data_IF_378904053881
#
_entry.id   IF_378904053881
#
_cell.length_a   1.000
_cell.length_b   1.000
_cell.length_c   1.000
_cell.angle_alpha   90.00
_cell.angle_beta   90.00
_cell.angle_gamma   90.00
#
_symmetry.space_group_name_H-M   'P 1'
#
loop_
_entity.id
_entity.type
_entity.pdbx_description
1 polymer ?
#
# COMPACT_ATOMS: atom_id res chain seq x y z
N UNK A 1 17.97 -9.83 -25.37
CA UNK A 1 18.51 -10.58 -25.02
C UNK A 1 18.17 -11.28 -23.92
N UNK A 2 18.21 -12.37 -23.93
CA UNK A 2 17.75 -13.06 -22.40
C UNK A 2 18.84 -12.82 -21.12
N UNK A 3 18.74 -13.06 -20.43
CA UNK A 3 19.44 -13.26 -19.00
C UNK A 3 20.57 -14.57 -19.58
N UNK A 4 21.74 -14.86 -19.86
CA UNK A 4 22.26 -16.30 -19.80
C UNK A 4 22.04 -17.36 -18.63
N UNK A 5 23.13 -16.61 -17.34
CA UNK A 5 22.98 -17.72 -16.17
C UNK A 5 20.95 -17.38 -15.55
N UNK A 6 20.40 -16.56 -16.24
CA UNK A 6 18.92 -17.48 -15.83
C UNK A 6 18.29 -18.02 -16.85
N UNK A 7 18.79 -18.04 -17.89
CA UNK A 7 18.28 -19.13 -19.01
C UNK A 7 19.21 -20.19 -18.26
N UNK A 8 20.21 -20.58 -17.92
CA UNK A 8 21.05 -21.84 -17.55
C UNK A 8 20.09 -22.32 -16.21
N UNK A 9 19.68 -21.46 -15.18
CA UNK A 9 18.69 -21.62 -14.20
C UNK A 9 17.32 -22.60 -14.47
N UNK A 10 16.77 -22.01 -15.33
CA UNK A 10 15.55 -22.50 -15.82
C UNK A 10 15.98 -23.93 -16.47
N UNK A 11 17.10 -23.93 -17.41
CA UNK A 11 17.68 -25.48 -18.01
C UNK A 11 17.89 -26.35 -16.51
N UNK A 12 18.84 -26.14 -15.70
CA UNK A 12 18.53 -27.00 -14.95
C UNK A 12 17.53 -27.63 -13.50
N UNK A 13 16.86 -26.53 -13.65
CA UNK A 13 15.53 -27.05 -13.11
C UNK A 13 14.96 -28.10 -13.85
N UNK A 14 14.73 -27.80 -15.34
CA UNK A 14 14.12 -28.53 -16.34
C UNK A 14 14.73 -30.08 -16.51
N UNK A 15 15.78 -30.07 -16.22
CA UNK A 15 16.75 -31.17 -16.55
C UNK A 15 16.63 -31.84 -15.35
N UNK A 16 16.05 -31.51 -14.31
CA UNK A 16 16.00 -32.16 -12.92
C UNK A 16 17.63 -31.83 -12.23
N UNK A 17 18.60 -31.16 -12.69
CA UNK A 17 19.93 -31.03 -12.24
C UNK A 17 19.86 -29.82 -11.34
N UNK A 18 19.02 -29.85 -10.26
CA UNK A 18 18.54 -29.18 -9.05
C UNK A 18 19.70 -29.06 -7.68
N UNK A 19 20.75 -30.22 -7.81
CA UNK A 19 21.74 -30.10 -7.41
C UNK A 19 23.14 -29.39 -7.87
N UNK A 20 22.80 -28.50 -8.56
CA UNK A 20 23.65 -27.59 -9.54
C UNK A 20 23.28 -26.59 -9.03
N UNK A 21 22.10 -26.13 -8.55
CA UNK A 21 21.77 -24.43 -7.83
C UNK A 21 22.66 -24.19 -7.50
N UNK A 22 22.89 -22.80 -7.29
CA UNK A 22 22.65 -22.05 -6.55
C UNK A 22 22.31 -21.98 -5.63
N UNK A 23 22.94 -21.66 -3.52
CA UNK A 23 22.01 -21.85 -2.74
C UNK A 23 21.46 -20.71 -2.28
N UNK A 24 21.85 -19.26 -2.77
CA UNK A 24 21.32 -18.32 -3.05
C UNK A 24 21.29 -17.41 -4.25
N UNK A 25 20.05 -16.98 -4.47
CA UNK A 25 20.30 -15.97 -5.48
C UNK A 25 19.65 -14.40 -5.22
N UNK A 26 20.08 -13.78 -6.16
CA UNK A 26 19.72 -12.23 -5.99
C UNK A 26 18.64 -12.14 -6.70
N UNK A 27 17.50 -10.93 -5.57
CA UNK A 27 16.18 -10.47 -6.33
C UNK A 27 16.24 -10.08 -8.04
N UNK A 28 18.02 -9.16 -8.23
CA UNK A 28 17.15 -9.24 -9.75
C UNK A 28 17.46 -10.41 -10.83
N UNK A 29 17.89 -11.63 -10.20
CA UNK A 29 18.64 -13.00 -10.97
C UNK A 29 16.76 -13.70 -11.00
N UNK A 30 16.45 -13.92 -9.44
CA UNK A 30 14.74 -14.50 -9.54
C UNK A 30 13.95 -13.50 -10.31
N UNK A 31 14.18 -12.22 -11.04
CA UNK A 31 13.18 -11.56 -11.47
C UNK A 31 13.29 -11.96 -12.75
N UNK A 32 14.64 -11.62 -13.51
CA UNK A 32 15.26 -12.47 -15.03
C UNK A 32 14.75 -13.97 -15.11
N UNK A 33 14.91 -14.55 -14.03
CA UNK A 33 14.13 -15.91 -14.09
C UNK A 33 13.08 -16.29 -14.23
N UNK A 34 11.93 -15.29 -13.06
CA UNK A 34 10.47 -14.52 -13.36
C UNK A 34 10.05 -14.25 -15.06
N UNK A 35 11.19 -13.23 -15.44
CA UNK A 35 10.76 -12.76 -16.99
C UNK A 35 10.72 -14.15 -18.31
N UNK A 36 11.56 -15.49 -17.66
CA UNK A 36 11.78 -15.70 -18.71
C UNK A 36 10.81 -17.22 -18.15
N UNK A 37 10.59 -17.25 -17.05
CA UNK A 37 9.51 -18.23 -16.64
C UNK A 37 7.90 -18.09 -17.48
N UNK A 38 7.63 -16.40 -17.48
CA UNK A 38 6.74 -16.33 -17.74
C UNK A 38 6.78 -16.30 -19.69
N UNK A 39 7.93 -15.71 -20.16
CA UNK A 39 7.63 -16.09 -21.68
C UNK A 39 7.80 -17.17 -21.90
N UNK A 40 8.51 -18.44 -21.30
CA UNK A 40 8.32 -20.00 -21.47
C UNK A 40 7.70 -20.72 -21.15
N UNK A 41 6.37 -20.27 -20.61
CA UNK A 41 5.30 -20.59 -19.56
C UNK A 41 5.77 -21.96 -18.91
N UNK A 42 7.00 -21.59 -17.81
CA UNK A 42 7.57 -22.97 -17.44
C UNK A 42 7.46 -22.66 -16.05
N UNK A 43 6.38 -21.64 -15.54
CA UNK A 43 6.83 -21.36 -14.03
C UNK A 43 6.75 -22.77 -12.63
N UNK A 44 5.60 -23.51 -13.16
CA UNK A 44 5.19 -24.64 -12.27
C UNK A 44 6.12 -24.54 -11.40
N UNK A 45 7.46 -25.47 -12.41
CA UNK A 45 8.87 -26.39 -12.39
C UNK A 45 9.42 -25.83 -11.75
N UNK A 46 9.51 -24.39 -11.52
CA UNK A 46 10.50 -23.27 -10.90
C UNK A 46 10.25 -23.27 -10.00
N UNK A 47 8.68 -23.33 -9.15
CA UNK A 47 7.87 -22.51 -7.98
C UNK A 47 8.78 -23.02 -6.93
N UNK A 48 9.01 -24.13 -6.71
CA UNK A 48 9.50 -24.84 -5.40
C UNK A 48 10.91 -24.18 -5.20
N UNK A 49 11.37 -23.61 -6.05
CA UNK A 49 12.80 -23.07 -6.11
C UNK A 49 12.83 -21.75 -5.53
N UNK A 50 12.07 -20.87 -5.80
CA UNK A 50 11.38 -19.77 -6.04
C UNK A 50 11.08 -19.25 -4.07
N UNK A 51 10.15 -20.44 -3.63
CA UNK A 51 9.88 -20.52 -2.34
C UNK A 51 11.15 -20.71 -1.87
N UNK A 52 12.08 -21.69 -1.67
CA UNK A 52 13.56 -21.93 -1.21
C UNK A 52 14.47 -20.58 -0.93
N UNK A 53 14.96 -20.27 -2.40
CA UNK A 53 15.50 -19.24 -2.38
C UNK A 53 14.76 -18.24 -1.55
N UNK A 54 13.78 -17.80 -0.97
CA UNK A 54 12.90 -16.92 -0.62
C UNK A 54 12.68 -17.19 0.83
N UNK A 55 12.99 -18.27 1.50
CA UNK A 55 13.37 -18.81 2.90
C UNK A 55 14.56 -18.32 3.63
N UNK A 56 15.91 -18.42 2.58
CA UNK A 56 17.42 -18.40 3.22
C UNK A 56 17.54 -16.92 3.24
N UNK A 57 16.95 -16.04 2.50
CA UNK A 57 16.67 -14.45 1.58
C UNK A 57 16.32 -13.46 2.68
N UNK A 58 16.06 -12.36 2.72
CA UNK A 58 15.58 -11.27 2.81
C UNK A 58 14.72 -10.80 2.25
N UNK A 59 14.20 -12.10 1.25
CA UNK A 59 13.49 -11.49 -0.17
C UNK A 59 12.64 -11.21 -0.22
N UNK A 60 11.44 -10.97 0.79
CA UNK A 60 9.91 -11.22 1.04
C UNK A 60 10.34 -9.89 2.08
N UNK A 61 11.24 -8.56 2.46
CA UNK A 61 11.54 -7.41 2.62
C UNK A 61 10.81 -6.33 1.99
N UNK A 62 9.61 -5.81 2.55
CA UNK A 62 9.07 -4.59 2.46
C UNK A 62 10.23 -3.03 3.07
N UNK A 63 10.87 -3.36 3.36
CA UNK A 63 12.11 -1.88 3.26
C UNK A 63 13.09 -2.46 2.07
N UNK A 64 12.57 -1.60 0.97
CA UNK A 64 13.13 -1.97 -0.22
C UNK A 64 12.94 -0.99 -1.19
N UNK A 65 13.60 -0.21 -1.99
CA UNK A 65 13.07 0.72 -3.36
C UNK A 65 12.07 -0.11 -3.91
N UNK A 66 10.95 1.29 -3.92
CA UNK A 66 9.66 1.00 -4.97
C UNK A 66 10.01 0.38 -6.17
N UNK A 67 11.18 0.59 -6.71
CA UNK A 67 11.83 -0.87 -8.17
C UNK A 67 11.58 -2.53 -7.63
N UNK A 68 12.32 -2.47 -6.31
CA UNK A 68 12.11 -4.15 -6.12
C UNK A 68 11.17 -4.49 -5.78
N UNK A 69 10.35 -3.43 -4.78
CA UNK A 69 8.59 -3.96 -4.97
C UNK A 69 7.85 -4.27 -6.09
N UNK A 70 8.11 -3.71 -6.82
CA UNK A 70 7.87 -3.98 -8.10
C UNK A 70 7.94 -5.43 -8.63
N UNK A 71 9.39 -5.45 -8.32
CA UNK A 71 10.09 -7.03 -9.27
C UNK A 71 9.96 -7.66 -8.05
N UNK A 72 9.45 -7.68 -6.56
CA UNK A 72 8.69 -8.85 -6.41
C UNK A 72 7.11 -9.13 -6.34
N UNK A 73 6.13 -7.87 -6.82
CA UNK A 73 5.14 -8.20 -7.16
C UNK A 73 4.67 -9.00 -8.36
N UNK A 74 6.00 -8.97 -9.36
CA UNK A 74 5.98 -9.41 -10.38
C UNK A 74 6.30 -11.21 -10.73
N UNK A 75 7.61 -11.45 -9.59
CA UNK A 75 7.42 -12.53 -9.21
C UNK A 75 6.54 -13.41 -8.29
N UNK A 76 5.62 -12.76 -7.82
CA UNK A 76 4.65 -13.21 -7.12
C UNK A 76 3.02 -13.50 -7.99
N UNK A 77 3.53 -12.49 -9.31
CA UNK A 77 2.08 -13.05 -10.93
C UNK A 77 2.55 -14.29 -10.97
N UNK A 78 3.45 -14.20 -11.40
CA UNK A 78 4.49 -15.36 -12.19
C UNK A 78 4.00 -16.50 -11.76
N UNK A 79 4.81 -16.57 -10.16
CA UNK A 79 5.00 -18.26 -9.00
C UNK A 79 3.31 -18.36 -8.64
N UNK A 80 2.07 -17.24 -8.96
CA UNK A 80 1.22 -17.18 -8.05
C UNK A 80 1.29 -17.23 -6.70
N UNK A 81 1.96 -16.57 -6.07
CA UNK A 81 2.19 -16.15 -4.40
C UNK A 81 1.16 -15.42 -4.14
N UNK A 82 -0.22 -15.78 -4.20
CA UNK A 82 -1.56 -14.91 -3.38
C UNK A 82 -1.20 -13.96 -2.36
N UNK A 83 -0.68 -14.81 -1.32
CA UNK A 83 -0.05 -13.89 0.15
C UNK A 83 0.57 -12.86 0.19
N UNK A 84 1.73 -13.28 -0.42
CA UNK A 84 2.52 -12.08 -0.79
C UNK A 84 2.65 -10.87 -1.48
N UNK A 85 1.81 -11.52 -2.79
CA UNK A 85 1.19 -10.63 -3.85
C UNK A 85 0.27 -9.58 -2.57
N UNK A 86 -0.35 -10.10 -2.10
CA UNK A 86 -1.85 -8.96 -1.43
C UNK A 86 -0.96 -8.24 -0.12
N UNK A 87 0.20 -8.92 0.49
CA UNK A 87 1.12 -8.01 1.16
C UNK A 87 1.72 -6.92 0.60
N UNK A 88 2.61 -7.63 -0.99
CA UNK A 88 3.85 -6.17 -1.43
C UNK A 88 2.73 -5.66 -2.19
N UNK A 89 1.31 -5.69 -2.59
CA UNK A 89 0.25 -4.94 -2.88
C UNK A 89 0.10 -3.39 -2.01
N UNK A 90 -0.56 -3.94 -1.41
CA UNK A 90 -0.55 -3.12 -0.33
C UNK A 90 -0.13 -2.07 0.22
N UNK A 91 1.28 -2.38 0.47
CA UNK A 91 2.84 -1.83 0.86
C UNK A 91 2.43 -0.78 -0.51
N UNK A 92 2.89 -1.41 -1.65
CA UNK A 92 2.49 -0.34 -3.02
C UNK A 92 1.45 0.46 -3.19
N UNK A 93 0.39 0.36 -2.47
CA UNK A 93 -0.66 1.83 -2.73
C UNK A 93 -0.59 2.32 -1.45
N UNK A 94 -0.07 2.02 -0.52
CA UNK A 94 0.03 2.65 0.71
C UNK A 94 1.16 3.98 0.92
N UNK A 95 2.36 3.35 -0.09
CA UNK A 95 3.89 3.99 -0.40
C UNK A 95 3.72 4.57 -1.68
N UNK A 96 3.46 5.05 -2.26
CA UNK A 96 3.42 5.23 -4.00
C UNK A 96 2.87 6.71 -3.62
N UNK A 97 3.71 7.77 -4.26
CA UNK A 97 2.72 9.46 -4.41
C UNK A 97 1.96 9.41 -5.46
N UNK A 98 2.77 9.09 -6.64
CA UNK A 98 2.48 9.02 -8.02
C UNK A 98 1.68 8.10 -8.86
N UNK A 99 1.88 8.08 -10.08
CA UNK A 99 1.51 6.88 -11.16
C UNK A 99 3.19 6.29 -11.10
N UNK A 100 2.89 4.47 -11.01
CA UNK A 100 3.54 3.67 -10.54
C UNK A 100 4.62 3.43 -11.50
N UNK A 101 5.79 3.36 -12.20
CA UNK A 101 6.44 3.17 -13.27
C UNK A 101 6.48 1.53 -12.62
N UNK A 102 6.53 0.59 -14.55
CA UNK A 102 6.18 -0.78 -14.26
C UNK A 102 8.14 -1.07 -14.30
N UNK A 103 9.08 -0.21 -14.31
CA UNK A 103 10.48 -0.38 -14.16
C UNK A 103 10.95 -1.24 -14.93
N UNK A 104 10.20 -1.25 -16.26
CA UNK A 104 11.00 -2.15 -17.30
C UNK A 104 10.50 -3.71 -16.89
N UNK A 105 9.56 -4.12 -16.08
CA UNK A 105 8.89 -5.28 -15.59
C UNK A 105 7.46 -5.44 -16.38
N UNK A 106 7.30 -6.86 -17.48
CA UNK A 106 6.16 -7.49 -17.68
C UNK A 106 5.18 -7.48 -17.04
N UNK A 107 5.04 -6.74 -15.94
CA UNK A 107 3.63 -6.64 -14.99
C UNK A 107 2.45 -6.05 -16.47
N UNK A 108 1.46 -7.03 -16.13
CA UNK A 108 0.23 -6.89 -16.57
C UNK A 108 -0.56 -5.01 -16.07
N UNK A 109 -0.46 -4.17 -16.99
CA UNK A 109 -1.05 -2.84 -17.01
C UNK A 109 -2.40 -2.83 -16.20
N UNK A 110 -3.42 -4.12 -16.07
CA UNK A 110 -4.40 -4.05 -15.13
C UNK A 110 -4.16 -3.91 -13.80
N UNK A 111 -2.96 -4.92 -13.32
CA UNK A 111 -2.21 -4.71 -12.12
C UNK A 111 -2.00 -3.33 -11.63
N UNK A 112 -1.37 -2.98 -12.34
CA UNK A 112 -0.23 -1.17 -11.94
C UNK A 112 -2.00 -0.46 -12.56
N UNK A 113 -2.98 -0.64 -12.92
CA UNK A 113 -4.16 0.37 -12.82
C UNK A 113 -4.88 0.33 -11.60
N UNK A 114 -4.72 -1.25 -11.21
CA UNK A 114 -5.66 -1.64 -9.93
C UNK A 114 -5.05 -1.11 -8.95
N UNK A 115 -3.46 -1.26 -8.31
CA UNK A 115 -2.83 -0.15 -7.50
C UNK A 115 -3.14 1.38 -7.50
N UNK A 116 -3.17 1.70 -8.56
CA UNK A 116 -3.31 3.35 -8.57
C UNK A 116 -5.08 3.39 -8.32
N UNK A 117 -5.46 2.82 -8.94
CA UNK A 117 -7.27 3.20 -8.80
C UNK A 117 -7.09 2.85 -6.43
N UNK A 118 -6.79 1.66 -6.60
CA UNK A 118 -7.12 1.40 -5.18
C UNK A 118 -6.24 2.41 -4.21
N UNK A 119 -4.96 3.01 -4.73
CA UNK A 119 -4.25 4.11 -4.13
C UNK A 119 -5.00 5.18 -4.20
N UNK A 120 -5.81 5.52 -5.20
CA UNK A 120 -6.63 6.81 -5.34
C UNK A 120 -8.04 6.59 -3.92
N UNK A 121 -8.52 5.54 -4.42
CA UNK A 121 -9.97 5.32 -3.24
C UNK A 121 -9.76 5.69 -1.94
N UNK A 122 -8.53 4.81 -1.60
CA UNK A 122 -8.01 5.24 0.08
C UNK A 122 -7.63 6.21 0.56
N UNK A 123 -7.12 6.87 -0.54
CA UNK A 123 -6.39 8.40 -0.45
C UNK A 123 -7.53 9.47 -0.27
N UNK A 124 -8.92 9.09 -1.28
CA UNK A 124 -10.02 9.96 -1.11
C UNK A 124 -11.03 9.35 -0.14
N UNK A 125 -11.19 8.39 0.62
CA UNK A 125 -11.74 7.92 1.97
C UNK A 125 -11.07 8.76 3.10
N UNK A 126 -9.60 8.54 3.60
CA UNK A 126 -9.18 9.07 4.57
C UNK A 126 -9.33 10.74 4.27
N UNK A 127 -9.31 11.57 2.97
CA UNK A 127 -9.20 12.77 2.73
C UNK A 127 -10.82 13.24 3.17
N UNK A 128 -11.23 12.46 2.65
CA UNK A 128 -12.40 13.09 2.60
C UNK A 128 -13.60 12.54 4.35
N UNK A 129 -13.41 11.92 5.14
CA UNK A 129 -13.12 11.54 6.32
C UNK A 129 -12.57 13.14 7.23
N UNK A 130 -11.38 13.25 6.56
CA UNK A 130 -10.99 14.74 7.29
C UNK A 130 -12.34 15.99 7.25
N UNK A 131 -12.62 16.08 6.40
CA UNK A 131 -13.52 17.05 5.79
C UNK A 131 -15.28 17.20 6.61
N UNK A 132 -15.16 15.51 6.34
CA UNK A 132 -17.03 15.17 7.32
C UNK A 132 -16.53 15.54 8.77
N UNK A 133 -15.53 15.22 9.07
CA UNK A 133 -15.50 15.67 10.74
C UNK A 133 -15.69 17.56 10.88
N UNK A 134 -14.61 17.98 9.76
CA UNK A 134 -14.64 19.66 9.56
C UNK A 134 -16.76 20.15 9.21
N UNK A 135 -16.94 19.21 8.51
CA UNK A 135 -18.74 19.85 8.41
C UNK A 135 -19.55 19.59 9.42
N UNK A 136 -19.19 18.00 10.16
CA UNK A 136 -20.36 17.73 11.20
C UNK A 136 -19.92 18.36 12.50
N UNK A 137 -18.76 19.71 12.40
CA UNK A 137 -18.74 20.39 13.53
C UNK A 137 -19.39 21.68 13.41
N UNK A 138 -19.87 21.77 12.33
CA UNK A 138 -20.90 22.74 11.55
C UNK A 138 -22.52 22.94 12.48
N UNK A 139 -22.74 21.73 13.04
CA UNK A 139 -23.95 21.49 13.22
C UNK A 139 -24.20 22.34 14.75
N UNK A 140 -25.66 23.05 14.83
CA UNK A 140 -25.91 23.82 15.51
C UNK A 140 -26.32 23.21 16.79
N UNK A 141 -26.60 22.08 17.26
CA UNK A 141 -26.92 21.10 18.18
C UNK A 141 -25.88 20.74 18.94
N UNK A 142 -24.94 20.79 18.41
CA UNK A 142 -23.15 20.61 19.12
C UNK A 142 -23.31 21.88 20.20
N UNK A 143 -22.81 21.84 21.53
CA UNK A 143 -22.45 22.60 21.97
C UNK A 143 -20.86 23.42 21.60
N UNK A 144 -20.88 24.77 21.70
CA UNK A 144 -20.34 26.02 20.89
C UNK A 144 -18.64 26.01 21.09
N UNK A 145 -18.61 25.68 22.45
CA UNK A 145 -17.35 25.61 23.02
C UNK A 145 -16.15 24.50 22.54
N UNK A 146 -17.24 22.74 22.75
CA UNK A 146 -16.22 21.86 21.78
C UNK A 146 -16.65 22.29 20.59
N UNK A 147 -17.52 22.53 19.72
CA UNK A 147 -17.22 22.63 18.29
C UNK A 147 -15.99 23.83 17.83
N UNK A 148 -15.70 24.49 18.62
CA UNK A 148 -14.99 25.50 17.98
C UNK A 148 -13.40 25.06 18.57
N UNK A 149 -13.29 24.14 19.65
CA UNK A 149 -12.37 23.46 20.23
C UNK A 149 -11.65 22.46 19.33
N UNK A 150 -12.74 21.67 19.07
CA UNK A 150 -12.52 20.70 17.90
C UNK A 150 -11.88 21.28 16.50
N UNK A 151 -12.60 21.99 16.06
CA UNK A 151 -11.96 22.63 14.77
C UNK A 151 -10.44 23.03 14.91
N UNK A 152 -10.22 23.57 16.28
CA UNK A 152 -9.05 24.70 16.24
C UNK A 152 -7.73 23.83 16.15
N UNK A 153 -8.30 22.33 17.17
CA UNK A 153 -7.71 20.94 16.79
C UNK A 153 -7.42 20.26 15.39
N UNK A 154 -8.49 20.69 15.05
CA UNK A 154 -8.36 20.25 13.17
C UNK A 154 -6.96 21.15 12.61
N UNK A 155 -7.73 22.61 12.80
CA UNK A 155 -6.75 23.34 11.77
C UNK A 155 -5.30 23.29 11.90
N UNK A 156 -5.07 23.34 13.53
CA UNK A 156 -3.82 23.21 14.43
C UNK A 156 -3.10 21.86 13.82
N UNK A 157 -3.87 20.76 13.66
CA UNK A 157 -3.13 19.62 13.56
C UNK A 157 -2.82 19.25 11.88
N UNK A 158 -3.61 19.74 10.92
CA UNK A 158 -3.21 20.01 9.63
C UNK A 158 -1.67 21.12 9.93
N UNK A 159 -2.05 22.22 9.95
CA UNK A 159 -0.86 22.85 9.78
C UNK A 159 0.44 22.66 10.48
N UNK A 160 0.48 21.61 11.86
CA UNK A 160 1.29 21.08 11.87
C UNK A 160 2.21 19.70 11.54
N UNK A 161 1.39 19.48 10.94
CA UNK A 161 1.83 17.97 9.97
C UNK A 161 2.15 18.59 8.62
N UNK A 162 1.41 19.99 8.63
CA UNK A 162 2.29 20.77 6.82
C UNK A 162 1.29 19.42 5.99
N UNK A 163 0.15 19.46 6.05
CA UNK A 163 -1.22 18.81 5.90
C UNK A 163 -1.99 19.42 4.93
N UNK A 164 -2.52 19.75 4.07
CA UNK A 164 -3.65 20.79 3.17
C UNK A 164 -4.24 20.88 4.16
N UNK A 165 -5.20 22.04 3.56
CA UNK A 165 -5.93 22.70 4.48
C UNK A 165 -7.63 22.71 4.03
N UNK A 166 -7.54 22.29 2.76
CA UNK A 166 -8.64 21.99 1.86
C UNK A 166 -8.64 20.52 1.42
N UNK A 167 -10.06 20.12 1.49
CA UNK A 167 -10.01 18.93 0.82
C UNK A 167 -10.07 18.67 -0.85
N UNK A 168 -9.69 19.84 -1.66
CA UNK A 168 -9.58 19.81 -3.06
C UNK A 168 -8.02 20.66 -3.31
N UNK A 169 -7.16 20.37 -2.22
CA UNK A 169 -6.23 20.89 -2.59
C UNK A 169 -4.95 19.51 -3.53
N UNK A 170 -4.60 20.66 -4.74
CA UNK A 170 -3.48 19.47 -5.17
C UNK A 170 -2.08 18.77 -4.58
N UNK A 171 -1.92 19.63 -3.75
CA UNK A 171 -0.75 19.26 -2.48
C UNK A 171 -1.30 17.65 -2.08
N UNK A 172 -2.30 17.35 -2.11
CA UNK A 172 -2.48 15.93 -1.51
C UNK A 172 -2.21 14.99 -2.41
N UNK A 173 -1.60 15.40 -3.43
CA UNK A 173 -0.79 14.21 -4.71
C UNK A 173 0.27 14.54 -4.17
N UNK A 174 1.26 14.93 -3.29
CA UNK A 174 2.19 15.06 -2.42
C UNK A 174 2.23 14.51 -1.45
N UNK A 175 1.62 13.47 -0.49
CA UNK A 175 1.18 12.88 0.37
C UNK A 175 0.32 11.65 0.09
N UNK A 176 1.67 10.58 0.60
CA UNK A 176 1.25 9.21 0.09
C UNK A 176 -0.15 8.64 1.49
N UNK A 177 -0.59 7.42 1.49
CA UNK A 177 -1.80 6.96 2.35
C UNK A 177 -1.21 6.39 3.68
N UNK A 178 0.04 5.96 3.59
CA UNK A 178 0.80 6.11 5.15
C UNK A 178 1.28 7.10 5.69
N UNK A 179 1.39 8.43 5.01
CA UNK A 179 2.37 9.44 5.48
C UNK A 179 1.05 10.56 6.41
N UNK A 180 -0.02 10.00 5.69
CA UNK A 180 -1.48 10.39 6.23
C UNK A 180 -1.81 9.87 7.02
N UNK A 181 -1.76 8.61 7.43
CA UNK A 181 -2.18 7.73 8.68
C UNK A 181 -1.17 8.16 9.39
N UNK A 182 -0.14 7.90 9.54
CA UNK A 182 1.63 8.40 10.31
C UNK A 182 0.89 9.30 11.06
N UNK A 183 0.81 10.69 10.00
CA UNK A 183 0.14 11.67 10.66
C UNK A 183 -1.28 12.00 11.98
N UNK A 184 -2.31 11.36 10.88
CA UNK A 184 -3.70 11.13 11.34
C UNK A 184 -3.03 10.77 12.74
N UNK A 185 -2.26 9.59 13.24
CA UNK A 185 -1.98 9.00 14.43
C UNK A 185 -1.71 9.87 15.07
N UNK A 186 -0.54 10.90 14.98
CA UNK A 186 0.02 11.81 15.95
C UNK A 186 -1.12 13.38 16.42
N UNK A 187 -1.70 13.41 15.66
CA UNK A 187 -3.16 14.23 15.46
C UNK A 187 -2.78 14.91 17.45
N UNK A 188 -2.94 15.58 18.19
CA UNK A 188 -3.24 16.39 19.05
C UNK A 188 -4.78 15.94 19.05
N UNK A 189 -5.39 16.11 20.79
CA UNK A 189 -6.66 16.21 20.97
C UNK A 189 -6.85 16.93 22.54
N UNK A 190 -7.94 17.29 23.08
CA UNK A 190 -8.37 17.56 24.19
C UNK A 190 -8.07 16.04 24.79
N UNK A 191 -7.22 16.16 25.84
CA UNK A 191 -7.27 14.55 26.48
C UNK A 191 -8.36 14.98 27.72
N UNK A 192 -8.62 16.22 28.13
CA UNK A 192 -8.82 16.39 29.46
C UNK A 192 -9.62 18.08 29.81
N UNK A 193 -10.69 17.94 28.80
CA UNK A 193 -11.83 18.57 29.16
C UNK A 193 -13.26 18.00 29.44
N UNK A 194 -13.79 17.84 30.41
CA UNK A 194 -15.02 17.87 30.73
C UNK A 194 -15.45 19.32 30.39
N UNK A 195 -16.55 19.65 29.32
CA UNK A 195 -16.90 20.61 29.02
C UNK A 195 -17.92 21.27 30.03
N UNK A 196 -17.28 22.51 30.98
CA UNK A 196 -17.57 23.31 32.13
C UNK A 196 -19.40 23.81 31.54
N UNK A 197 -19.49 24.65 30.37
CA UNK A 197 -20.70 24.17 29.81
C UNK A 197 -21.78 23.36 30.36
N UNK A 198 -22.21 23.29 31.04
CA UNK A 198 -23.67 22.73 32.04
C UNK A 198 -24.50 22.92 30.68
N UNK A 199 -24.42 22.07 29.54
CA UNK A 199 -25.77 22.00 28.78
C UNK A 199 -26.30 20.65 27.98
N UNK A 200 -27.82 20.98 27.66
CA UNK A 200 -28.54 19.94 27.33
C UNK A 200 -27.59 19.33 25.90
N UNK A 201 -27.10 19.86 25.09
CA UNK A 201 -26.34 19.87 23.88
C UNK A 201 -25.34 18.90 24.01
N UNK A 202 -25.47 18.03 22.67
CA UNK A 202 -24.54 16.90 22.39
C UNK A 202 -22.94 17.59 22.15
N UNK A 203 -22.05 16.76 23.04
CA UNK A 203 -20.91 17.34 23.04
C UNK A 203 -19.86 16.55 21.92
N UNK A 204 -19.21 16.67 20.91
CA UNK A 204 -18.71 16.11 19.95
C UNK A 204 -17.24 15.72 20.47
N UNK A 205 -16.34 15.07 20.14
CA UNK A 205 -14.99 14.23 21.08
C UNK A 205 -14.44 13.98 18.93
N UNK A 206 -13.29 14.86 19.22
CA UNK A 206 -12.08 14.56 17.77
C UNK A 206 -11.66 13.70 17.95
N UNK A 207 -11.17 13.22 19.39
CA UNK A 207 -10.47 12.02 18.76
C UNK A 207 -11.38 10.14 18.53
N UNK A 208 -12.79 10.41 19.23
CA UNK A 208 -13.52 9.24 18.23
C UNK A 208 -13.65 9.28 16.78
N UNK A 209 -13.49 10.56 16.00
CA UNK A 209 -13.55 10.97 15.09
C UNK A 209 -12.35 10.34 14.33
N UNK A 210 -11.27 10.71 14.85
CA UNK A 210 -10.28 10.92 13.95
C UNK A 210 -9.55 9.22 14.12
N UNK A 211 -10.07 8.29 15.48
CA UNK A 211 -9.86 7.02 15.29
C UNK A 211 -10.55 6.02 14.30
N UNK A 212 -12.21 6.57 14.02
CA UNK A 212 -13.03 6.07 12.96
C UNK A 212 -12.17 5.87 11.28
N UNK A 213 -11.67 7.26 11.33
CA UNK A 213 -10.29 7.59 10.02
C UNK A 213 -9.69 6.74 9.79
N UNK A 214 -8.67 6.52 10.93
CA UNK A 214 -8.04 5.39 11.15
C UNK A 214 -8.54 3.74 10.63
N UNK A 215 -9.48 3.48 10.94
CA UNK A 215 -10.88 2.36 10.52
C UNK A 215 -10.48 1.63 9.08
N UNK A 216 -9.77 2.63 8.62
CA UNK A 216 -10.22 2.14 6.61
C UNK A 216 -9.22 1.01 6.71
N UNK A 217 -9.53 0.09 6.12
CA UNK A 217 -8.50 -1.14 5.69
C UNK A 217 -7.76 -1.02 4.80
N UNK A 218 -6.36 -0.97 5.14
CA UNK A 218 -5.12 -1.28 3.94
C UNK A 218 -4.99 -2.50 3.26
N UNK A 219 -5.91 -3.38 2.84
CA UNK A 219 -6.05 -3.98 2.14
C UNK A 219 -5.24 -4.07 1.09
N UNK A 220 -4.38 -5.44 0.63
CA UNK A 220 -3.65 -5.32 -1.22
C UNK A 220 -4.89 -6.22 -1.48
N UNK A 221 -4.22 -6.24 -3.12
CA UNK A 221 -5.05 -6.81 -4.65
C UNK A 221 -5.06 -8.33 -3.95
N UNK A 222 -6.03 -8.85 -4.37
CA UNK A 222 -6.49 -10.57 -4.61
C UNK A 222 -5.44 -10.56 -6.00
N UNK A 223 -4.53 -11.81 -5.99
CA UNK A 223 -4.37 -12.13 -7.16
C UNK A 223 -5.14 -12.97 -7.90
N UNK A 224 -6.06 -13.57 -7.44
CA UNK A 224 -7.08 -14.38 -7.96
C UNK A 224 -7.78 -13.58 -9.11
N UNK A 225 -8.17 -12.23 -8.49
CA UNK A 225 -8.23 -11.44 -9.30
C UNK A 225 -8.13 -10.88 -10.80
N UNK A 226 -6.78 -11.39 -11.45
CA UNK A 226 -5.55 -11.16 -12.19
C UNK A 226 -5.45 -12.29 -13.13
N UNK A 227 -5.68 -13.88 -12.66
CA UNK A 227 -5.21 -14.75 -13.05
C UNK A 227 -6.35 -15.07 -14.18
N UNK A 228 -7.75 -14.91 -14.19
CA UNK A 228 -8.92 -14.87 -15.09
C UNK A 228 -8.90 -13.96 -16.14
N UNK A 229 -7.84 -14.22 -17.52
CA UNK A 229 -8.19 -13.45 -18.67
C UNK A 229 -7.37 -14.26 -19.73
N UNK A 230 -7.79 -15.91 -19.61
CA UNK A 230 -7.25 -16.25 -20.39
C UNK A 230 -8.61 -16.71 -21.49
N UNK A 231 -8.42 -16.96 -22.98
CA UNK A 231 -9.62 -16.62 -23.48
C UNK A 231 -10.46 -18.06 -23.53
#
# INVERSE_FOLDING_TARGET
MFDPDAFEIILLIVHAQAHKLPKEVSLDMVTHVAILADDLQCADPISPFIRQWALNNNFWSTSVEFGQLMQKIFICTVFQLKERFSSLTQTAITSSLNKIPSYGLPISPQIIKAIEEKRASVMKEQVKYLYTVEKELQDDTLCWECRAQNIGYLKYNLHLSQLPVSETSAQWANVTCRTLRDKLLKFRYATRTVCTYQSNLKHPSFKKKIVSALGIPDEGLDLSSFINTSP
#
